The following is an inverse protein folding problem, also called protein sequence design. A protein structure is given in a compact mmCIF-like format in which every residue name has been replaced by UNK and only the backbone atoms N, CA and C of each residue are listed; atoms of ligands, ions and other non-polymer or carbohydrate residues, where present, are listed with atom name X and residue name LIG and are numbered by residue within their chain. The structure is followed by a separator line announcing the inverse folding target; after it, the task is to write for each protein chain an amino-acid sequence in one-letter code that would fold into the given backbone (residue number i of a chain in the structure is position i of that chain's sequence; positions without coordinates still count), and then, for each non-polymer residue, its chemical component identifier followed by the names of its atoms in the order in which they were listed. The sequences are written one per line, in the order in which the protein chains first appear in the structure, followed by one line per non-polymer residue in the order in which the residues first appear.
data_IF_760387136179
#
_entry.id   IF_760387136179
#
_cell.length_a   1.000
_cell.length_b   1.000
_cell.length_c   1.000
_cell.angle_alpha   90.00
_cell.angle_beta   90.00
_cell.angle_gamma   90.00
#
_symmetry.space_group_name_H-M   'P 1'
#
loop_
_entity.id
_entity.type
_entity.pdbx_description
1 polymer ?
#
# COMPACT_ATOMS: atom_id res chain seq x y z
N UNK A 1 -15.49 5.72 16.98
CA UNK A 1 -14.81 4.98 16.10
C UNK A 1 -13.74 5.41 15.60
N UNK A 2 -13.39 6.70 15.41
CA UNK A 2 -12.16 6.87 15.12
C UNK A 2 -10.69 6.41 15.52
N UNK A 3 -11.25 6.87 17.05
CA UNK A 3 -9.96 6.42 18.00
C UNK A 3 -9.26 5.61 17.69
N UNK A 4 -9.90 4.09 17.39
CA UNK A 4 -9.69 2.77 16.79
C UNK A 4 -8.71 2.40 15.29
N UNK A 5 -9.48 3.86 14.31
CA UNK A 5 -8.83 3.79 13.16
C UNK A 5 -7.46 4.17 12.94
N UNK A 6 -7.79 5.19 13.93
CA UNK A 6 -6.11 6.75 14.28
C UNK A 6 -4.70 5.69 13.89
N UNK A 7 -4.81 4.49 14.83
CA UNK A 7 -3.17 4.20 15.19
C UNK A 7 -2.79 3.26 13.64
N UNK A 8 -3.69 3.04 12.71
CA UNK A 8 -3.47 2.01 11.41
C UNK A 8 -3.11 2.76 10.59
N UNK A 9 -3.82 3.89 10.59
CA UNK A 9 -3.68 5.48 9.66
C UNK A 9 -2.21 6.09 9.97
N UNK A 10 -2.42 5.99 10.75
CA UNK A 10 -0.68 6.82 11.51
C UNK A 10 0.32 5.78 11.53
N UNK A 11 0.39 4.99 11.51
CA UNK A 11 1.11 3.78 11.95
C UNK A 11 1.62 3.27 10.29
N UNK A 12 0.52 3.59 9.46
CA UNK A 12 0.71 3.60 7.92
C UNK A 12 1.89 4.90 7.09
N UNK A 13 0.84 5.80 8.03
CA UNK A 13 1.91 7.41 7.30
C UNK A 13 3.47 7.82 8.03
N UNK A 14 3.59 6.53 9.33
CA UNK A 14 4.81 6.67 9.62
C UNK A 14 5.86 5.56 8.67
N UNK A 15 5.50 4.51 8.25
CA UNK A 15 5.67 3.70 7.58
C UNK A 15 5.79 4.41 6.37
N UNK A 16 5.21 4.97 5.67
CA UNK A 16 5.34 5.39 4.45
C UNK A 16 6.60 7.02 4.36
N UNK A 17 6.62 7.50 5.49
CA UNK A 17 7.64 8.24 5.72
C UNK A 17 8.92 7.38 5.96
N UNK A 18 8.72 6.89 6.24
CA UNK A 18 10.02 6.19 6.65
C UNK A 18 10.40 5.34 4.93
N UNK A 19 9.91 4.83 4.44
CA UNK A 19 9.93 4.18 3.19
C UNK A 19 10.41 5.21 2.30
N UNK A 20 9.58 6.33 2.06
CA UNK A 20 10.17 7.22 1.26
C UNK A 20 11.69 8.20 1.44
N UNK A 21 11.81 8.15 2.74
CA UNK A 21 13.27 8.51 3.19
C UNK A 21 13.84 7.20 2.34
N UNK A 22 14.19 6.27 2.56
CA UNK A 22 14.68 4.87 2.29
C UNK A 22 14.91 4.90 0.94
N UNK A 23 13.88 4.93 0.23
CA UNK A 23 13.56 5.12 -1.36
C UNK A 23 14.76 6.17 -2.15
N UNK A 24 14.50 7.38 -1.38
CA UNK A 24 15.09 8.57 -1.83
C UNK A 24 16.66 8.64 -1.35
N UNK A 25 17.31 7.49 -0.23
CA UNK A 25 18.93 7.24 -0.09
C UNK A 25 19.21 6.30 -1.01
N UNK A 26 18.16 5.18 -1.79
CA UNK A 26 18.29 4.52 -2.93
C UNK A 26 18.60 5.00 -3.93
N UNK A 27 17.40 5.52 -4.33
CA UNK A 27 18.03 6.41 -5.66
C UNK A 27 19.28 6.98 -6.00
N UNK A 28 19.59 8.09 -4.36
CA UNK A 28 20.72 9.08 -4.37
C UNK A 28 21.96 8.36 -5.13
N UNK A 29 21.96 6.71 -4.01
CA UNK A 29 23.30 5.63 -4.21
C UNK A 29 22.76 4.55 -5.55
N UNK A 30 22.06 4.71 -6.73
CA UNK A 30 21.67 4.47 -7.92
C UNK A 30 21.33 2.86 -7.55
N UNK A 31 20.84 2.64 -6.54
CA UNK A 31 20.58 0.83 -6.03
C UNK A 31 19.12 0.63 -6.24
N UNK A 32 18.64 1.72 -7.06
CA UNK A 32 17.28 1.52 -7.90
C UNK A 32 17.41 2.08 -8.85
N UNK A 33 16.39 1.64 -10.05
CA UNK A 33 16.88 2.45 -11.40
C UNK A 33 15.28 2.75 -11.61
N UNK A 34 14.93 3.79 -12.83
CA UNK A 34 13.67 4.23 -12.58
C UNK A 34 12.78 2.92 -13.33
N UNK A 35 13.10 2.07 -13.84
CA UNK A 35 12.29 0.75 -14.23
C UNK A 35 11.66 0.17 -12.88
N UNK A 36 12.22 0.24 -11.66
CA UNK A 36 12.38 -0.02 -10.00
C UNK A 36 11.09 0.38 -10.20
N UNK A 37 11.06 1.73 -10.10
CA UNK A 37 9.81 2.79 -9.52
C UNK A 37 8.54 2.15 -10.42
N UNK A 38 8.58 2.12 -12.03
CA UNK A 38 7.93 1.63 -12.67
C UNK A 38 7.02 -0.01 -12.19
N UNK A 39 7.79 -0.81 -11.44
CA UNK A 39 7.44 -1.98 -11.40
C UNK A 39 6.90 -1.79 -10.03
N UNK A 40 6.77 -0.73 -8.74
CA UNK A 40 6.53 -0.73 -7.41
C UNK A 40 4.95 0.05 -7.89
N UNK A 41 5.18 1.00 -8.61
CA UNK A 41 3.72 1.57 -9.12
C UNK A 41 2.98 0.43 -9.76
N UNK A 42 3.03 -0.29 -10.22
CA UNK A 42 2.34 -1.86 -10.82
C UNK A 42 2.22 -2.44 -9.84
N UNK A 43 2.80 -2.78 -8.94
CA UNK A 43 2.16 -3.81 -7.32
C UNK A 43 1.37 -2.71 -6.75
N UNK A 44 1.72 -1.56 -6.65
CA UNK A 44 0.84 -0.79 -6.30
C UNK A 44 -0.61 -0.97 -6.57
N UNK A 45 -0.76 -0.66 -7.44
CA UNK A 45 -2.06 -0.59 -8.43
C UNK A 45 -2.58 -1.97 -8.48
N UNK A 46 -1.88 -2.75 -8.16
CA UNK A 46 -2.30 -4.39 -8.50
C UNK A 46 -2.74 -4.73 -7.33
N UNK A 47 -2.28 -4.37 -6.15
CA UNK A 47 -3.00 -4.53 -4.84
C UNK A 47 -4.04 -3.46 -4.50
N UNK A 48 -4.30 -2.54 -4.84
CA UNK A 48 -5.37 -1.97 -4.73
C UNK A 48 -6.17 -2.17 -5.52
N UNK A 49 -5.94 -2.80 -6.74
CA UNK A 49 -7.12 -3.55 -7.46
C UNK A 49 -7.83 -4.95 -6.81
N UNK A 50 -7.09 -5.44 -6.49
CA UNK A 50 -6.87 -6.80 -5.63
C UNK A 50 -8.11 -6.53 -4.46
N UNK A 51 -7.84 -5.52 -3.81
CA UNK A 51 -8.74 -4.89 -2.46
C UNK A 51 -10.15 -4.59 -2.92
N UNK A 52 -9.99 -3.66 -4.35
CA UNK A 52 -11.70 -3.63 -5.10
C UNK A 52 -12.07 -4.60 -5.25
N UNK A 53 -11.23 -5.57 -5.83
CA UNK A 53 -11.89 -7.04 -6.25
C UNK A 53 -12.94 -7.72 -5.15
N UNK A 54 -11.73 -7.74 -4.00
CA UNK A 54 -12.32 -8.31 -3.05
C UNK A 54 -13.76 -7.60 -2.25
N UNK A 55 -13.62 -6.58 -2.34
CA UNK A 55 -15.33 -5.97 -2.25
C UNK A 55 -16.26 -6.28 -2.82
N UNK A 56 -16.16 -5.97 -4.35
CA UNK A 56 -16.85 -6.53 -5.44
C UNK A 56 -17.42 -7.80 -5.03
N UNK A 57 -16.73 -8.86 -4.76
CA UNK A 57 -16.96 -9.97 -4.43
C UNK A 57 -17.58 -10.48 -2.92
N UNK A 58 -17.76 -9.61 -2.15
CA UNK A 58 -18.22 -9.70 -1.21
C UNK A 58 -19.63 -8.81 -0.98
N UNK A 59 -19.99 -7.96 -1.49
CA UNK A 59 -21.32 -7.50 -2.48
C UNK A 59 -21.65 -6.51 -1.16
N UNK A 60 -20.42 -6.00 -0.11
CA UNK A 60 -20.62 -5.16 1.14
C UNK A 60 -19.90 -4.77 1.22
N UNK A 61 -19.80 -3.52 2.19
CA UNK A 61 -18.66 -2.58 2.11
C UNK A 61 -18.81 -1.83 3.57
N UNK A 62 -18.61 -2.23 4.72
CA UNK A 62 -18.08 -1.97 5.91
C UNK A 62 -17.57 -0.34 5.94
N UNK A 63 -18.50 0.15 6.21
CA UNK A 63 -17.77 1.44 6.25
C UNK A 63 -16.32 1.54 6.72
N UNK A 64 -15.93 0.88 7.84
CA UNK A 64 -14.55 0.67 8.10
C UNK A 64 -13.40 0.58 7.24
N UNK A 65 -13.87 -0.91 7.00
CA UNK A 65 -12.80 -1.94 6.29
C UNK A 65 -12.11 -1.31 5.36
N UNK A 66 -12.35 -0.06 4.59
CA UNK A 66 -11.04 0.15 3.47
C UNK A 66 -9.83 0.94 4.58
N UNK A 67 -10.31 1.19 5.49
CA UNK A 67 -9.39 1.71 6.55
C UNK A 67 -8.41 1.18 7.43
N UNK A 68 -8.85 0.06 7.65
CA UNK A 68 -8.26 -1.26 7.70
C UNK A 68 -7.10 -1.87 6.65
N UNK A 69 -8.01 -2.26 5.56
CA UNK A 69 -7.19 -3.77 4.72
C UNK A 69 -6.66 -2.48 3.42
N UNK A 70 -6.70 -1.62 3.64
CA UNK A 70 -5.44 -0.33 3.02
C UNK A 70 -4.30 -0.42 3.45
N UNK A 71 -4.24 -0.28 4.60
CA UNK A 71 -3.11 -0.16 5.75
C UNK A 71 -2.53 -1.35 5.56
N UNK A 72 -3.61 -2.69 6.03
CA UNK A 72 -2.43 -4.04 6.27
C UNK A 72 -1.91 -4.13 5.25
N UNK A 73 -2.96 -4.31 3.93
CA UNK A 73 -2.19 -5.25 2.80
C UNK A 73 -1.27 -3.82 2.04
N UNK A 74 -1.03 -2.47 1.65
CA UNK A 74 -1.06 -2.23 0.61
C UNK A 74 0.60 -1.32 1.92
N UNK A 75 0.54 -1.31 3.24
CA UNK A 75 1.47 -1.02 4.19
C UNK A 75 2.32 -1.93 4.93
N UNK A 76 1.44 -2.47 5.78
CA UNK A 76 2.27 -2.98 6.86
C UNK A 76 2.67 -4.50 5.79
N UNK A 77 1.58 -5.04 5.69
CA UNK A 77 2.31 -6.59 5.11
C UNK A 77 3.93 -6.23 3.78
N UNK A 78 3.50 -5.50 2.87
CA UNK A 78 5.30 -5.22 1.88
C UNK A 78 6.09 -4.33 3.10
N UNK A 79 5.90 -4.09 3.91
CA UNK A 79 7.12 -3.18 5.23
C UNK A 79 7.42 -4.36 5.87
N UNK A 80 6.72 -5.30 6.12
CA UNK A 80 7.46 -7.01 7.03
C UNK A 80 7.66 -7.30 6.00
N UNK A 81 7.73 -7.66 5.01
CA UNK A 81 8.27 -8.38 3.71
C UNK A 81 9.57 -7.77 3.39
N UNK A 82 9.44 -6.44 3.35
CA UNK A 82 10.96 -5.80 3.38
C UNK A 82 11.82 -5.84 3.86
N UNK A 83 11.79 -5.57 5.33
CA UNK A 83 12.84 -5.95 6.92
C UNK A 83 13.17 -7.20 6.26
N UNK A 84 12.28 -8.67 6.41
CA UNK A 84 12.54 -9.57 6.75
C UNK A 84 13.65 -10.01 5.18
N UNK A 85 13.27 -9.54 3.76
CA UNK A 85 14.19 -9.77 2.81
C UNK A 85 15.38 -8.61 2.66
N UNK A 86 15.19 -7.56 3.55
CA UNK A 86 16.59 -6.48 3.21
C UNK A 86 18.05 -7.15 3.55
N UNK A 87 17.41 -7.69 4.59
CA UNK A 87 18.78 -8.73 5.17
C UNK A 87 19.14 -9.97 4.67
N UNK A 88 18.49 -10.58 4.10
CA UNK A 88 18.92 -11.86 3.24
C UNK A 88 19.81 -11.98 2.28
N UNK A 89 20.61 -12.66 2.24
CA UNK A 89 21.88 -12.90 1.40
C UNK A 89 21.63 -12.79 0.12
N UNK A 90 20.08 -13.75 -0.28
CA UNK A 90 19.65 -14.07 -1.34
C UNK A 90 19.34 -12.42 -2.31
N UNK A 91 20.50 -12.05 -3.37
CA UNK A 91 19.99 -10.81 -4.16
C UNK A 91 18.85 -10.46 -4.44
N UNK A 92 18.17 -11.84 -5.23
CA UNK A 92 16.85 -11.74 -5.50
C UNK A 92 15.91 -11.02 -4.51
N UNK A 93 16.01 -11.75 -3.31
CA UNK A 93 14.73 -11.14 -2.29
C UNK A 93 15.25 -9.84 -1.87
N UNK A 94 16.61 -9.00 -1.84
CA UNK A 94 17.14 -7.91 -1.31
C UNK A 94 16.58 -7.37 -2.78
N UNK A 95 16.03 -7.25 -4.01
CA UNK A 95 15.69 -6.67 -4.96
C UNK A 95 14.49 -6.54 -4.60
N UNK A 96 13.88 -7.38 -5.08
CA UNK A 96 12.28 -7.77 -4.21
C UNK A 96 11.76 -6.50 -2.66
N UNK A 97 12.60 -6.57 -2.10
CA UNK A 97 12.76 -5.76 -0.79
C UNK A 97 12.27 -4.80 -1.03
N UNK A 98 13.34 -3.92 -1.96
CA UNK A 98 13.62 -2.52 -2.79
C UNK A 98 12.06 -2.48 -3.65
N UNK A 99 11.66 -3.27 -4.19
CA UNK A 99 10.72 -3.24 -4.88
C UNK A 99 8.95 -2.67 -4.49
N UNK A 100 9.14 -3.51 -2.78
CA UNK A 100 8.19 -3.54 -1.93
C UNK A 100 7.96 -2.16 -1.09
N UNK A 101 9.44 -1.75 -1.07
CA UNK A 101 9.50 -0.43 -0.58
C UNK A 101 9.17 0.45 -1.31
N UNK A 102 9.36 0.45 -2.62
CA UNK A 102 9.05 1.64 -3.50
C UNK A 102 7.21 1.60 -3.73
N UNK A 103 6.48 0.56 -3.42
CA UNK A 103 5.64 -0.07 -3.82
C UNK A 103 4.71 0.65 -2.84
N UNK A 104 4.88 0.49 -1.00
CA UNK A 104 4.48 1.20 0.33
C UNK A 104 4.67 3.01 -0.54
N UNK A 105 5.58 3.51 -1.13
CA UNK A 105 5.57 4.80 -1.39
C UNK A 105 4.43 5.00 -2.30
N UNK A 106 4.17 4.56 -3.22
CA UNK A 106 3.66 4.58 -3.97
C UNK A 106 1.72 4.06 -3.55
N UNK A 107 1.64 3.31 -2.60
CA UNK A 107 0.61 3.16 -1.94
C UNK A 107 0.24 3.62 -1.12
N UNK A 108 0.60 4.86 -0.37
CA UNK A 108 0.11 5.91 0.77
C UNK A 108 -0.12 7.33 -0.22
N UNK A 109 0.47 7.09 -1.09
CA UNK A 109 0.51 8.53 -2.20
C UNK A 109 -1.18 8.06 -2.91
N UNK A 110 -1.10 6.75 -3.24
CA UNK A 110 -2.78 6.41 -3.53
C UNK A 110 -3.69 6.59 -2.64
N UNK A 111 -2.96 6.16 -1.24
CA UNK A 111 -3.85 5.96 -0.24
C UNK A 111 -4.83 7.09 0.00
N UNK A 112 -3.80 8.31 -0.32
CA UNK A 112 -4.37 9.56 -0.07
C UNK A 112 -5.87 10.40 -1.31
N UNK A 113 -4.90 9.99 -2.40
CA UNK A 113 -5.82 10.29 -3.77
C UNK A 113 -7.07 9.54 -3.91
N UNK A 114 -7.07 7.82 -3.52
CA UNK A 114 -7.97 6.97 -3.90
C UNK A 114 -9.10 6.90 -2.81
N UNK A 115 -8.54 7.39 -1.92
CA UNK A 115 -10.02 7.27 -0.76
C UNK A 115 -11.04 7.90 -1.57
N UNK A 116 -11.15 8.98 -1.98
CA UNK A 116 -12.44 9.46 -2.65
C UNK A 116 -13.04 8.76 -4.16
N UNK A 117 -11.95 8.40 -4.67
CA UNK A 117 -12.38 7.68 -6.19
C UNK A 117 -12.71 5.99 -5.67
N UNK A 118 -12.74 5.51 -4.39
CA UNK A 118 -12.98 3.98 -3.80
C UNK A 118 -14.20 4.50 -3.18
N UNK A 119 -14.57 5.25 -2.66
CA UNK A 119 -15.98 5.53 -2.31
C UNK A 119 -17.18 5.84 -3.69
N UNK A 120 -16.63 7.18 -4.61
CA UNK A 120 -17.41 6.69 -5.58
C UNK A 120 -17.82 5.63 -6.49
N UNK A 121 -16.00 4.42 -6.65
CA UNK A 121 -16.57 3.28 -6.97
C UNK A 121 -17.30 2.50 -6.41
N UNK A 122 -17.78 2.91 -5.30
CA UNK A 122 -18.32 2.07 -3.90
C UNK A 122 -19.95 1.90 -4.55
N UNK A 123 -19.76 3.33 -4.55
CA UNK A 123 -21.34 3.98 -5.08
C UNK A 123 -21.58 3.73 -6.79
N UNK A 124 -20.86 4.04 -7.51
CA UNK A 124 -20.97 3.32 -9.14
C UNK A 124 -21.25 2.27 -9.28
N UNK A 125 -20.99 0.70 -8.45
CA UNK A 125 -21.70 -0.16 -8.48
C UNK A 125 -22.31 -0.68 -7.71
N UNK A 126 -22.60 0.11 -7.05
CA UNK A 126 -24.06 -0.35 -6.29
C UNK A 126 -24.02 -1.12 -5.15
N UNK A 127 -22.81 -0.94 -4.45
CA UNK A 127 -22.29 -1.71 -3.24
C UNK A 127 -23.11 -1.19 -2.23
N UNK A 128 -24.21 -2.43 -1.14
CA UNK A 128 -24.30 -1.86 0.40
C UNK A 128 -23.32 -0.98 1.08
N UNK A 129 -23.46 0.27 1.09
CA UNK A 129 -22.42 0.65 2.92
C UNK A 129 -23.91 0.31 3.88
N UNK A 130 -22.59 -0.29 4.72
CA UNK A 130 -23.07 -0.59 5.97
C UNK A 130 -22.34 -0.16 7.22
N UNK A 131 -22.99 0.99 7.62
CA UNK A 131 -22.54 1.84 9.06
C UNK A 131 -22.05 1.36 10.09
#
# INVERSE_FOLDING_TARGET
MGIVILPFLLGALIIGIIALVKVIKLLKLKLIKVKDLGIGLIISILLFGLISLVYIIEGKAWGLSPAFRIPIFMVFIPFGIHIVWEKSKNRKAEYFSKIFLISIVFSVILGIIFNEILFDLIDYLGIKKHY
#
